data_IF_123744274018
#
_entry.id   IF_123744274018
#
_cell.length_a   1.000
_cell.length_b   1.000
_cell.length_c   1.000
_cell.angle_alpha   90.00
_cell.angle_beta   90.00
_cell.angle_gamma   90.00
#
_symmetry.space_group_name_H-M   'P 1'
#
loop_
_entity.id
_entity.type
_entity.pdbx_description
1 polymer ?
#
# COMPACT_ATOMS: atom_id res chain seq x y z
N UNK A 1 -2.50 -95.51 -27.08
CA UNK A 1 -1.59 -94.83 -27.53
C UNK A 1 -2.04 -93.11 -28.05
N UNK A 2 -1.95 -92.17 -27.48
CA UNK A 2 -1.72 -91.00 -28.00
C UNK A 2 -1.78 -89.83 -27.16
N UNK A 3 -0.85 -89.30 -26.92
CA UNK A 3 -0.44 -87.86 -26.21
C UNK A 3 -0.19 -87.34 -27.10
N UNK A 4 -1.24 -86.22 -27.06
CA UNK A 4 -1.32 -85.03 -27.73
C UNK A 4 -1.55 -83.74 -27.01
N UNK A 5 -0.41 -83.07 -26.47
CA UNK A 5 -0.04 -81.87 -26.10
C UNK A 5 -0.88 -81.11 -25.78
N UNK A 6 -1.05 -80.83 -24.52
CA UNK A 6 -1.59 -79.59 -23.77
C UNK A 6 -0.55 -78.20 -23.81
N UNK A 7 -0.62 -77.17 -25.39
CA UNK A 7 -0.39 -75.93 -25.53
C UNK A 7 -0.66 -74.72 -24.77
N UNK A 8 -0.13 -75.06 -23.59
CA UNK A 8 -0.65 -73.87 -22.76
C UNK A 8 -0.39 -72.40 -23.34
N UNK A 9 -1.45 -71.97 -23.79
CA UNK A 9 -1.31 -70.18 -24.55
C UNK A 9 -1.09 -69.61 -23.31
N UNK A 10 -0.10 -69.06 -22.99
CA UNK A 10 0.01 -67.68 -22.05
C UNK A 10 -0.50 -66.51 -22.52
N UNK A 11 -1.59 -66.73 -21.56
CA UNK A 11 -2.36 -65.44 -21.93
C UNK A 11 -1.78 -64.10 -21.05
N UNK A 12 -0.84 -63.03 -22.35
CA UNK A 12 -0.46 -62.13 -21.65
C UNK A 12 -1.32 -61.01 -21.02
N UNK A 13 -1.17 -60.82 -20.09
CA UNK A 13 -1.66 -59.80 -18.86
C UNK A 13 -1.71 -58.61 -19.59
N UNK A 14 -2.67 -57.76 -19.59
CA UNK A 14 -2.78 -56.35 -20.17
C UNK A 14 -2.05 -55.24 -19.75
N UNK A 15 -0.84 -54.36 -20.34
CA UNK A 15 -0.03 -53.81 -20.06
C UNK A 15 -0.85 -52.47 -19.09
N UNK A 16 -2.40 -52.35 -19.09
CA UNK A 16 -3.34 -51.66 -18.61
C UNK A 16 -3.26 -50.88 -17.21
N UNK A 17 -2.65 -52.00 -15.94
CA UNK A 17 -2.66 -51.68 -14.51
C UNK A 17 -1.29 -50.56 -14.34
N UNK A 18 -0.43 -51.06 -15.52
CA UNK A 18 0.74 -49.72 -15.18
C UNK A 18 0.62 -48.53 -15.88
N UNK A 19 0.05 -48.23 -17.14
CA UNK A 19 -0.25 -46.92 -17.40
C UNK A 19 -1.52 -46.14 -16.74
N UNK A 20 -2.58 -46.82 -15.89
CA UNK A 20 -3.29 -46.36 -15.17
C UNK A 20 -2.88 -45.39 -13.50
N UNK A 21 -1.91 -46.55 -13.00
CA UNK A 21 -0.80 -46.27 -11.83
C UNK A 21 0.12 -44.93 -12.56
N UNK A 22 0.58 -45.18 -13.18
CA UNK A 22 1.45 -43.83 -14.22
C UNK A 22 0.81 -42.42 -14.12
N UNK A 23 -0.95 -42.66 -14.52
CA UNK A 23 -1.48 -41.43 -15.07
C UNK A 23 -1.92 -40.66 -13.39
N UNK A 24 -1.94 -41.61 -12.63
CA UNK A 24 -2.99 -41.43 -11.24
C UNK A 24 -1.27 -40.54 -10.70
N UNK A 25 0.05 -40.88 -10.74
CA UNK A 25 0.89 -40.52 -10.32
C UNK A 25 1.48 -39.02 -10.89
N UNK A 26 1.49 -38.78 -12.22
CA UNK A 26 1.20 -37.85 -13.03
C UNK A 26 0.21 -36.44 -12.53
N UNK A 27 -1.13 -37.41 -12.67
CA UNK A 27 -2.41 -36.30 -11.76
C UNK A 27 -1.81 -35.99 -10.33
N UNK A 28 -1.58 -36.66 -9.17
CA UNK A 28 -0.84 -36.36 -7.89
C UNK A 28 0.36 -35.39 -8.39
N UNK A 29 1.47 -35.36 -8.75
CA UNK A 29 2.39 -34.62 -9.29
C UNK A 29 2.63 -33.10 -9.72
N UNK A 30 1.29 -33.14 -10.59
CA UNK A 30 1.01 -32.22 -11.57
C UNK A 30 -0.11 -31.31 -10.35
N UNK A 31 -0.86 -31.82 -9.15
CA UNK A 31 -1.12 -31.60 -8.26
C UNK A 31 -0.53 -30.99 -7.49
N UNK A 32 0.68 -30.98 -6.69
CA UNK A 32 1.42 -31.09 -6.11
C UNK A 32 2.18 -29.71 -6.67
N UNK A 33 2.73 -30.25 -7.94
CA UNK A 33 3.14 -28.79 -8.34
C UNK A 33 2.19 -27.28 -8.49
N UNK A 34 0.83 -27.62 -9.32
CA UNK A 34 0.52 -26.80 -8.85
C UNK A 34 0.00 -26.08 -7.51
N UNK A 35 0.00 -26.39 -6.32
CA UNK A 35 -0.38 -26.28 -5.42
C UNK A 35 1.24 -25.64 -4.49
N UNK A 36 2.43 -26.04 -4.97
CA UNK A 36 3.60 -25.36 -4.19
C UNK A 36 3.87 -24.23 -5.34
N UNK A 37 3.26 -24.13 -6.43
CA UNK A 37 3.31 -22.52 -7.15
C UNK A 37 2.13 -21.93 -6.74
N UNK A 38 1.53 -21.92 -6.36
CA UNK A 38 0.01 -21.42 -5.45
C UNK A 38 0.90 -21.33 -4.41
N UNK A 39 1.41 -21.67 -3.70
CA UNK A 39 2.04 -21.26 -1.83
C UNK A 39 3.14 -20.52 -2.44
N UNK A 40 4.10 -20.83 -3.26
CA UNK A 40 5.14 -19.57 -3.59
C UNK A 40 4.44 -18.69 -3.66
N UNK A 41 3.64 -18.34 -4.89
CA UNK A 41 2.87 -17.06 -5.42
C UNK A 41 2.40 -16.43 -3.65
N UNK A 42 1.92 -17.35 -3.32
CA UNK A 42 1.24 -16.44 -2.06
C UNK A 42 2.34 -16.12 -0.84
N UNK A 43 3.29 -16.81 -0.79
CA UNK A 43 4.55 -16.45 0.27
C UNK A 43 5.56 -14.96 -0.12
N UNK A 44 5.70 -14.82 -1.95
CA UNK A 44 6.17 -13.46 -1.96
C UNK A 44 5.17 -13.06 -2.33
N UNK A 45 3.59 -13.02 -2.42
CA UNK A 45 2.73 -11.66 -2.71
C UNK A 45 3.13 -10.32 -1.35
N UNK A 46 3.40 -9.19 -2.02
CA UNK A 46 4.12 -8.60 -1.66
C UNK A 46 2.81 -7.88 -0.45
N UNK A 47 2.85 -7.54 0.63
CA UNK A 47 1.90 -7.44 1.98
C UNK A 47 1.79 -6.02 1.94
N UNK A 48 2.71 -5.21 1.92
CA UNK A 48 2.91 -3.60 1.55
C UNK A 48 3.79 -2.92 1.02
N UNK A 49 3.20 -1.92 0.53
CA UNK A 49 4.00 -0.81 -0.26
C UNK A 49 5.28 -0.81 0.30
N UNK A 50 6.58 -0.45 -0.51
CA UNK A 50 7.82 0.18 -0.14
C UNK A 50 7.97 0.52 0.65
N UNK A 51 8.50 0.46 1.83
CA UNK A 51 9.06 1.13 2.82
C UNK A 51 10.10 1.74 2.99
N UNK A 52 10.16 3.47 2.29
CA UNK A 52 11.07 4.19 1.94
C UNK A 52 11.56 4.89 3.05
N UNK A 53 11.33 4.22 4.34
CA UNK A 53 12.68 4.83 5.59
C UNK A 53 13.90 3.92 5.25
N UNK A 54 13.86 2.94 4.87
CA UNK A 54 14.47 1.90 4.89
C UNK A 54 15.85 2.06 4.35
N UNK A 55 16.89 2.68 4.47
CA UNK A 55 18.24 2.79 3.77
C UNK A 55 17.95 4.20 2.97
N UNK A 56 18.94 3.79 1.83
CA UNK A 56 18.28 5.12 0.74
C UNK A 56 17.11 4.85 -0.23
N UNK A 57 16.40 4.18 -0.23
CA UNK A 57 14.98 3.71 -0.61
C UNK A 57 14.19 5.23 -0.77
N UNK A 58 14.19 6.24 -0.17
CA UNK A 58 13.36 7.51 -0.24
C UNK A 58 13.73 7.88 -1.85
N UNK A 59 15.64 8.17 -2.26
CA UNK A 59 16.29 8.32 -3.44
C UNK A 59 16.21 7.46 -4.63
N UNK A 60 16.78 5.78 -4.07
CA UNK A 60 16.47 5.04 -5.06
C UNK A 60 15.67 4.35 -6.17
N UNK A 61 14.04 5.01 -5.13
CA UNK A 61 12.56 4.30 -5.92
C UNK A 61 12.13 4.96 -6.76
N UNK A 62 12.51 6.00 -7.05
CA UNK A 62 11.92 7.25 -7.33
C UNK A 62 11.07 8.52 -7.67
N UNK A 63 10.57 8.24 -5.85
CA UNK A 63 9.42 8.81 -5.48
C UNK A 63 10.09 10.50 -5.64
N UNK A 64 11.42 10.34 -5.77
CA UNK A 64 12.14 12.46 -5.82
C UNK A 64 11.85 12.83 -6.91
N UNK A 65 12.07 11.85 -8.11
CA UNK A 65 11.90 12.28 -9.49
C UNK A 65 10.24 12.65 -9.55
N UNK A 66 9.34 12.22 -9.17
CA UNK A 66 8.53 11.95 -9.80
C UNK A 66 7.46 13.38 -8.62
N UNK A 67 8.24 13.60 -7.25
CA UNK A 67 7.47 14.56 -6.58
C UNK A 67 8.43 15.84 -7.14
N UNK A 68 9.73 15.77 -7.55
CA UNK A 68 9.94 17.29 -8.51
C UNK A 68 8.87 17.61 -9.73
N UNK A 69 8.45 16.87 -10.37
CA UNK A 69 7.90 16.76 -11.88
C UNK A 69 6.34 16.74 -11.49
N UNK A 70 5.46 16.91 -9.79
CA UNK A 70 4.55 17.07 -9.52
C UNK A 70 3.44 15.57 -10.14
N UNK A 71 3.89 14.93 -10.24
CA UNK A 71 3.39 13.30 -10.92
C UNK A 71 2.39 12.26 -9.80
N UNK A 72 2.92 13.29 -8.37
CA UNK A 72 2.41 12.24 -6.89
C UNK A 72 0.74 12.91 -6.65
N UNK A 73 0.48 11.49 -5.83
CA UNK A 73 -0.66 11.85 -4.73
C UNK A 73 -0.29 11.53 -3.58
N UNK A 74 -0.11 11.80 -2.49
CA UNK A 74 -0.06 11.57 -1.11
C UNK A 74 -0.55 11.97 0.01
N UNK A 75 -0.90 10.46 0.28
CA UNK A 75 -1.94 10.88 1.59
C UNK A 75 -1.00 10.09 2.94
N UNK A 76 -1.16 11.62 3.67
CA UNK A 76 -0.97 11.54 5.08
C UNK A 76 -1.97 11.55 5.84
N UNK A 77 -1.76 10.06 6.90
CA UNK A 77 -2.28 10.27 8.05
C UNK A 77 -2.03 11.33 9.26
N UNK A 78 -3.37 11.77 9.47
CA UNK A 78 -3.59 12.58 10.23
C UNK A 78 -2.55 12.18 12.32
N UNK A 79 -2.12 12.71 12.60
CA UNK A 79 -1.26 13.02 13.48
C UNK A 79 -2.10 12.65 14.86
N UNK A 80 -1.46 12.39 16.45
CA UNK A 80 -1.89 11.17 17.20
C UNK A 80 -3.30 12.26 17.57
N UNK A 81 -4.19 11.62 18.17
CA UNK A 81 -5.87 11.91 18.59
C UNK A 81 -5.81 11.95 19.79
N UNK A 82 -6.65 13.17 20.38
CA UNK A 82 -6.73 12.95 21.30
C UNK A 82 -7.15 12.03 22.62
N UNK A 83 -8.99 11.80 21.14
CA UNK A 83 -9.37 10.45 21.96
C UNK A 83 -9.42 9.22 22.36
N UNK A 84 -8.08 8.85 21.55
CA UNK A 84 -7.29 7.71 21.46
C UNK A 84 -6.19 7.35 22.15
N UNK A 85 -5.71 8.57 23.38
CA UNK A 85 -4.52 8.45 23.60
C UNK A 85 -4.52 9.04 25.15
N UNK A 86 -3.29 8.90 25.82
CA UNK A 86 -3.20 9.12 27.53
C UNK A 86 -2.46 10.35 27.20
N UNK A 87 -2.29 10.89 26.18
CA UNK A 87 -1.68 12.20 26.08
C UNK A 87 -1.95 13.54 26.55
N UNK A 88 -1.61 14.69 26.66
CA UNK A 88 -2.67 16.04 27.26
C UNK A 88 -3.39 16.18 25.42
N UNK A 89 -4.48 16.81 25.77
CA UNK A 89 -5.19 17.38 24.35
C UNK A 89 -4.85 18.63 24.14
N UNK A 90 -4.57 19.04 22.34
CA UNK A 90 -4.15 20.51 22.39
C UNK A 90 -5.75 21.23 22.22
N UNK A 91 -6.83 20.53 21.99
CA UNK A 91 -8.19 21.24 21.77
C UNK A 91 -9.31 19.73 22.32
N UNK A 92 -10.21 19.94 21.40
CA UNK A 92 -11.60 19.33 21.59
C UNK A 92 -10.90 17.56 21.45
N UNK A 93 -12.08 17.19 22.06
CA UNK A 93 -11.47 15.41 21.99
C UNK A 93 -11.38 14.21 20.86
N UNK A 94 -12.11 15.27 19.58
CA UNK A 94 -11.95 14.49 18.42
C UNK A 94 -10.40 15.50 17.59
N UNK A 95 -9.99 16.24 18.37
CA UNK A 95 -8.76 16.66 17.80
C UNK A 95 -7.27 16.16 18.08
N UNK A 96 -6.53 16.37 18.06
CA UNK A 96 -4.60 16.29 18.14
C UNK A 96 -4.32 16.18 19.33
N UNK A 97 -3.24 15.57 20.31
CA UNK A 97 -2.59 15.47 21.34
C UNK A 97 -1.84 16.84 21.34
N UNK A 98 -0.84 17.14 22.03
CA UNK A 98 -0.05 18.52 22.33
C UNK A 98 1.02 17.74 21.39
N UNK A 99 1.70 16.46 21.72
CA UNK A 99 2.14 15.68 20.75
C UNK A 99 2.27 15.09 19.49
N UNK A 100 0.78 15.09 19.24
CA UNK A 100 0.71 15.28 18.16
C UNK A 100 0.69 16.40 17.13
N UNK A 101 0.71 17.72 17.65
CA UNK A 101 0.37 18.93 16.96
C UNK A 101 2.50 18.79 16.97
N UNK A 102 3.23 18.78 17.59
CA UNK A 102 4.81 18.87 17.54
C UNK A 102 5.00 18.06 16.50
N UNK A 103 4.58 16.97 16.70
CA UNK A 103 4.80 15.44 15.38
C UNK A 103 5.10 16.22 13.52
N UNK A 104 3.27 16.96 13.91
CA UNK A 104 3.00 17.51 12.62
C UNK A 104 3.52 18.70 11.88
N UNK A 105 4.43 19.57 13.03
CA UNK A 105 5.31 20.49 13.15
C UNK A 105 6.38 19.88 11.97
N UNK A 106 6.89 18.90 12.60
CA UNK A 106 7.84 17.99 12.47
C UNK A 106 8.37 17.58 11.00
N UNK A 107 7.10 17.05 10.87
CA UNK A 107 6.47 16.31 9.31
C UNK A 107 6.04 17.38 8.04
N UNK A 108 5.71 18.53 8.73
CA UNK A 108 5.61 19.71 7.63
C UNK A 108 6.80 20.39 7.06
N UNK A 109 8.01 20.42 8.39
CA UNK A 109 9.55 20.39 8.27
C UNK A 109 10.21 19.29 6.58
N UNK A 110 9.80 17.91 7.58
CA UNK A 110 10.40 17.01 6.50
C UNK A 110 9.64 17.14 4.90
N UNK A 111 8.53 17.80 4.63
CA UNK A 111 7.67 17.83 3.31
C UNK A 111 8.46 19.04 2.66
N UNK A 112 9.00 20.09 3.86
CA UNK A 112 9.32 21.62 3.04
C UNK A 112 10.85 21.00 2.31
N UNK A 113 11.68 20.05 3.10
CA UNK A 113 12.79 19.78 2.72
C UNK A 113 13.08 19.11 1.24
N UNK A 114 11.71 18.61 0.70
CA UNK A 114 11.80 18.17 -0.75
C UNK A 114 11.03 18.67 -1.68
N UNK A 115 10.97 20.41 -1.16
CA UNK A 115 10.19 21.39 -1.85
C UNK A 115 8.49 21.13 -2.08
N UNK A 116 7.88 22.38 -1.12
CA UNK A 116 6.55 22.17 -1.70
C UNK A 116 5.60 22.66 -2.77
N UNK A 117 6.47 23.54 -3.48
CA UNK A 117 6.19 25.10 -4.48
C UNK A 117 4.89 24.03 -5.59
N UNK A 118 4.86 22.91 -5.61
CA UNK A 118 4.62 22.37 -6.81
C UNK A 118 3.43 21.40 -6.13
N UNK A 119 2.46 21.39 -4.92
CA UNK A 119 2.25 20.61 -4.14
C UNK A 119 1.05 21.10 -3.49
N UNK A 120 -0.98 20.72 -4.07
CA UNK A 120 -1.25 21.18 -3.42
C UNK A 120 -2.17 20.43 -2.59
N UNK A 121 -2.51 21.63 -1.38
CA UNK A 121 -2.77 20.36 0.56
C UNK A 121 -3.93 20.48 0.24
N UNK A 122 -5.10 19.54 0.28
CA UNK A 122 -6.45 19.20 1.00
C UNK A 122 -6.11 18.23 2.32
N UNK A 123 -7.52 18.99 3.22
CA UNK A 123 -7.55 17.92 4.14
C UNK A 123 -9.30 17.57 4.22
N UNK A 124 -9.51 16.36 4.72
CA UNK A 124 -10.72 16.00 5.31
C UNK A 124 -11.27 16.56 5.81
N UNK A 125 -12.08 16.95 6.27
CA UNK A 125 -13.06 18.28 6.96
C UNK A 125 -13.29 17.52 8.30
N UNK A 126 -12.71 16.61 9.34
CA UNK A 126 -12.24 16.41 10.65
C UNK A 126 -11.13 16.92 11.63
N UNK A 127 -11.46 17.25 12.97
CA UNK A 127 -10.71 18.16 13.44
C UNK A 127 -9.08 17.81 13.06
N UNK A 128 -8.88 16.74 13.79
CA UNK A 128 -7.41 16.00 13.85
C UNK A 128 -7.00 15.98 12.38
N UNK A 129 -7.59 16.15 11.52
CA UNK A 129 -7.11 15.80 9.87
C UNK A 129 -6.79 17.84 9.50
N UNK A 130 -7.62 18.54 9.78
CA UNK A 130 -7.68 19.87 9.83
C UNK A 130 -6.37 20.29 10.69
N UNK A 131 -6.63 20.04 12.40
CA UNK A 131 -5.04 20.70 12.52
C UNK A 131 -3.94 20.07 12.19
N UNK A 132 -3.86 18.38 11.42
CA UNK A 132 -2.45 18.37 11.08
C UNK A 132 -1.97 19.16 10.10
N UNK A 133 -3.27 19.11 9.41
CA UNK A 133 -3.07 20.39 8.08
C UNK A 133 -2.49 21.52 8.41
N UNK A 134 -3.06 22.11 9.17
CA UNK A 134 -2.27 23.56 10.17
C UNK A 134 -1.14 23.58 10.70
N UNK A 135 -0.62 22.59 11.79
CA UNK A 135 0.26 22.75 12.01
C UNK A 135 1.45 21.73 11.13
N UNK A 136 0.99 21.83 10.67
CA UNK A 136 2.41 21.24 8.83
C UNK A 136 2.52 22.23 8.19
N UNK A 137 1.55 22.97 8.31
CA UNK A 137 1.68 24.09 6.77
C UNK A 137 1.01 25.69 7.19
N UNK A 138 0.46 25.83 8.12
CA UNK A 138 0.18 27.03 8.44
C UNK A 138 -1.04 27.39 8.03
N UNK A 139 -1.72 26.37 7.38
CA UNK A 139 -2.93 26.38 6.70
C UNK A 139 -3.85 25.19 6.50
N UNK A 140 -5.01 25.35 6.27
CA UNK A 140 -6.03 24.30 6.19
C UNK A 140 -7.03 24.90 5.33
N UNK A 141 -6.87 23.44 4.03
CA UNK A 141 -7.96 23.62 2.57
C UNK A 141 -8.64 22.81 2.96
N UNK A 142 -9.53 22.54 3.71
CA UNK A 142 -10.92 22.03 3.63
C UNK A 142 -11.12 21.27 2.19
N UNK A 143 -11.37 19.64 1.73
CA UNK A 143 -12.28 19.46 0.50
C UNK A 143 -13.22 19.35 0.80
N UNK A 144 -14.06 20.11 -0.22
CA UNK A 144 -15.34 20.24 0.03
C UNK A 144 -16.22 19.10 -0.53
N UNK A 145 -15.65 17.54 -0.25
CA UNK A 145 -16.49 16.17 -1.15
C UNK A 145 -15.90 14.64 -0.54
N UNK A 146 -16.42 13.64 -0.92
CA UNK A 146 -15.92 12.79 -0.54
C UNK A 146 -14.50 11.84 -0.31
N UNK A 147 -13.36 13.33 -0.58
CA UNK A 147 -12.04 12.63 0.58
C UNK A 147 -12.43 12.78 1.67
N UNK A 148 -13.82 13.05 2.44
CA UNK A 148 -14.02 12.90 4.07
C UNK A 148 -14.36 11.63 3.56
N UNK A 149 -14.42 10.64 2.62
CA UNK A 149 -15.20 9.34 2.85
C UNK A 149 -14.19 8.82 2.18
N UNK A 150 -14.23 7.48 3.12
CA UNK A 150 -12.77 6.34 2.25
C UNK A 150 -13.72 5.25 1.50
N UNK A 151 -13.15 4.92 0.55
CA UNK A 151 -13.42 3.50 0.02
C UNK A 151 -13.52 3.24 -1.77
N UNK A 152 -14.23 2.68 -2.27
CA UNK A 152 -13.85 2.80 -3.45
C UNK A 152 -14.06 4.04 -4.88
N UNK A 153 -14.62 5.36 -4.01
CA UNK A 153 -15.19 6.34 -4.95
C UNK A 153 -13.79 7.41 -5.02
N UNK A 154 -13.20 6.86 -3.80
CA UNK A 154 -11.21 7.55 -3.61
C UNK A 154 -10.72 7.61 -4.52
N UNK A 155 -10.74 7.15 -5.36
CA UNK A 155 -9.45 6.75 -6.69
C UNK A 155 -10.03 8.40 -7.28
N UNK A 156 -11.38 7.92 -7.87
CA UNK A 156 -12.06 9.32 -9.08
C UNK A 156 -11.82 10.86 -8.32
N UNK A 157 -12.14 10.45 -7.32
CA UNK A 157 -12.17 11.76 -6.75
C UNK A 157 -10.46 12.46 -6.05
N UNK A 158 -9.80 11.26 -5.99
CA UNK A 158 -8.57 12.14 -6.45
C UNK A 158 -7.69 12.44 -8.00
N UNK A 159 -8.37 11.68 -8.78
CA UNK A 159 -8.34 12.22 -10.41
C UNK A 159 -9.03 13.44 -10.31
N UNK A 160 -9.63 13.89 -9.77
CA UNK A 160 -11.06 15.10 -9.85
C UNK A 160 -10.11 16.40 -9.26
N UNK A 161 -9.25 16.31 -7.97
CA UNK A 161 -8.23 17.30 -7.66
C UNK A 161 -7.21 17.42 -7.86
N UNK A 162 -6.74 16.26 -8.56
CA UNK A 162 -5.19 16.00 -8.83
C UNK A 162 -4.87 16.97 -10.82
N UNK A 163 -3.93 18.00 -10.09
CA UNK A 163 -3.73 18.90 -11.19
C UNK A 163 -2.48 18.46 -11.82
N UNK A 164 -2.30 18.45 -13.33
CA UNK A 164 -1.06 18.07 -14.10
C UNK A 164 -0.07 18.60 -13.55
N UNK A 165 1.18 17.78 -13.37
CA UNK A 165 2.19 19.09 -13.06
C UNK A 165 2.46 19.55 -11.60
N UNK A 166 1.41 19.12 -10.82
CA UNK A 166 1.33 19.58 -9.29
C UNK A 166 0.95 18.01 -8.97
N UNK A 167 1.92 18.26 -7.58
CA UNK A 167 1.37 17.09 -6.56
C UNK A 167 0.14 17.67 -5.93
N UNK A 168 -0.33 15.86 -5.46
CA UNK A 168 -2.23 16.35 -4.50
C UNK A 168 -1.29 15.86 -3.07
N UNK A 169 -1.59 16.44 -1.98
CA UNK A 169 -1.32 15.88 -0.56
C UNK A 169 -2.76 15.65 -0.34
N UNK A 170 -2.83 14.60 0.47
CA UNK A 170 -4.59 14.71 1.53
C UNK A 170 -4.24 14.22 2.62
N UNK A 171 -4.68 14.92 3.37
CA UNK A 171 -4.33 14.87 5.10
C UNK A 171 -5.80 13.86 5.28
N UNK A 172 -5.59 12.37 6.12
CA UNK A 172 -6.53 11.52 5.82
C UNK A 172 -6.59 10.87 6.86
N UNK A 173 -7.09 9.43 6.90
CA UNK A 173 -7.09 8.55 7.86
C UNK A 173 -6.88 7.22 7.63
N UNK A 174 -6.68 6.64 8.68
CA UNK A 174 -5.57 4.98 8.61
C UNK A 174 -6.76 4.42 7.74
N UNK A 175 -7.98 4.20 7.66
CA UNK A 175 -9.33 3.72 7.17
C UNK A 175 -8.65 4.01 5.28
N UNK A 176 -8.98 5.38 5.46
CA UNK A 176 -8.62 5.60 4.06
C UNK A 176 -7.56 5.29 3.06
N UNK A 177 -6.65 5.06 4.14
CA UNK A 177 -5.33 4.77 3.75
C UNK A 177 -5.11 3.17 2.93
N UNK A 178 -5.87 2.53 3.94
CA UNK A 178 -5.93 0.59 4.22
C UNK A 178 -6.66 0.71 2.61
N UNK A 179 -8.06 1.24 2.73
CA UNK A 179 -8.85 1.17 1.36
C UNK A 179 -7.96 1.44 0.01
N UNK A 180 -7.58 2.07 0.27
CA UNK A 180 -6.98 2.82 -1.27
C UNK A 180 -5.67 1.81 -1.33
N UNK A 181 -4.62 1.52 -0.33
CA UNK A 181 -3.79 0.09 -0.52
C UNK A 181 -4.43 -0.78 -1.17
N UNK A 182 -6.01 -1.21 -0.36
CA UNK A 182 -6.22 -2.42 -1.16
C UNK A 182 -6.67 -2.47 -2.29
N UNK A 183 -7.13 -1.41 -3.30
CA UNK A 183 -7.19 -0.95 -4.45
C UNK A 183 -6.10 -0.95 -5.15
N UNK A 184 -4.80 -0.76 -4.42
CA UNK A 184 -3.55 -0.79 -5.40
C UNK A 184 -2.94 -2.32 -4.86
N UNK A 185 -3.58 -3.28 -4.54
CA UNK A 185 -3.25 -4.59 -5.10
C UNK A 185 -2.31 -5.05 -3.31
N UNK A 186 -2.77 -4.23 -2.14
CA UNK A 186 -2.07 -4.56 -0.92
C UNK A 186 -2.98 -4.35 0.40
N UNK A 187 -3.83 -6.09 -0.16
CA UNK A 187 -5.03 -5.70 0.79
C UNK A 187 -4.75 -6.55 2.42
N UNK A 188 -3.37 -6.47 3.28
CA UNK A 188 -2.68 -7.11 3.69
C UNK A 188 -1.39 -5.76 4.66
N UNK A 189 -1.65 -4.94 3.87
CA UNK A 189 -0.95 -3.85 4.71
C UNK A 189 -1.21 -3.45 5.70
N UNK A 190 -0.39 -3.31 6.83
CA UNK A 190 -0.45 -2.70 8.45
C UNK A 190 -1.42 -1.80 7.91
N UNK A 191 -1.82 -1.49 9.05
CA UNK A 191 -2.58 -0.04 9.19
C UNK A 191 -1.56 1.17 9.27
N UNK A 192 -1.58 2.11 8.47
CA UNK A 192 -1.06 3.28 9.28
C UNK A 192 -1.02 3.74 9.86
N UNK A 193 0.81 3.87 10.50
CA UNK A 193 1.10 5.08 11.84
C UNK A 193 0.82 6.44 11.93
N UNK A 194 0.38 7.24 12.94
CA UNK A 194 0.02 8.78 13.19
C UNK A 194 1.07 8.89 12.12
N UNK A 195 0.54 10.32 11.36
CA UNK A 195 2.16 10.83 10.44
C UNK A 195 2.68 10.03 9.28
N UNK A 196 2.39 8.91 8.80
CA UNK A 196 2.43 8.19 8.00
C UNK A 196 2.42 8.66 6.42
N UNK A 197 3.10 8.79 5.97
CA UNK A 197 2.44 8.89 4.16
C UNK A 197 2.89 7.73 3.30
N UNK A 198 1.14 7.47 1.99
CA UNK A 198 1.83 6.90 1.40
C UNK A 198 1.79 7.75 0.06
N UNK A 199 2.71 7.49 -0.35
CA UNK A 199 3.14 7.78 -2.00
C UNK A 199 2.49 6.93 -3.51
N UNK A 200 1.68 7.70 -4.02
CA UNK A 200 1.02 7.13 -5.00
C UNK A 200 1.59 7.68 -6.42
N UNK A 201 1.90 7.33 -7.62
CA UNK A 201 2.14 8.23 -8.69
C UNK A 201 0.75 7.55 -9.51
N UNK A 202 0.06 9.21 -10.15
CA UNK A 202 -0.59 8.96 -11.27
C UNK A 202 -0.49 8.59 -12.45
N UNK A 203 -0.65 7.46 -13.29
CA UNK A 203 0.03 7.07 -15.09
C UNK A 203 -0.80 7.98 -15.92
N UNK A 204 -0.63 7.97 -17.09
CA UNK A 204 -0.74 8.76 -18.12
C UNK A 204 -2.54 8.05 -18.18
N UNK A 205 -2.59 6.92 -18.02
CA UNK A 205 -3.76 6.41 -18.00
C UNK A 205 -4.92 6.14 -17.14
N UNK A 206 -4.58 7.00 -16.59
CA UNK A 206 -5.30 7.85 -15.04
C UNK A 206 -5.36 6.40 -14.00
N UNK A 207 -4.42 5.44 -13.88
CA UNK A 207 -4.46 4.34 -13.33
C UNK A 207 -3.37 4.95 -12.28
N UNK A 208 -3.01 4.01 -11.20
CA UNK A 208 -2.75 4.23 -9.60
C UNK A 208 -1.46 3.67 -9.39
N UNK A 209 -0.04 4.03 -9.03
CA UNK A 209 0.86 3.01 -8.69
C UNK A 209 1.53 3.21 -7.49
N UNK A 210 1.64 2.37 -6.75
CA UNK A 210 2.48 2.83 -5.29
C UNK A 210 3.85 3.03 -5.41
N UNK A 211 4.22 3.52 -4.84
CA UNK A 211 5.77 4.47 -4.66
C UNK A 211 6.45 3.74 -3.54
N UNK A 212 5.29 4.03 -2.41
CA UNK A 212 5.82 3.18 -0.94
C UNK A 212 5.31 4.12 0.03
N UNK A 213 5.41 3.47 1.17
CA UNK A 213 5.28 4.78 2.40
C UNK A 213 6.26 5.03 3.10
N UNK A 214 5.96 6.26 4.22
CA UNK A 214 7.69 6.61 4.70
C UNK A 214 6.51 6.93 6.26
N UNK A 215 7.09 6.45 7.38
CA UNK A 215 6.65 6.42 8.35
C UNK A 215 7.35 7.75 9.37
N UNK A 216 6.58 8.45 10.43
CA UNK A 216 6.58 9.71 11.11
C UNK A 216 8.19 9.92 11.38
N UNK A 217 8.59 8.57 11.91
CA UNK A 217 9.61 8.75 13.09
C UNK A 217 11.16 8.39 11.70
N UNK A 218 10.46 7.92 10.56
CA UNK A 218 11.79 7.53 9.60
C UNK A 218 11.72 8.54 8.63
N UNK A 219 11.69 9.70 8.75
CA UNK A 219 11.58 11.12 8.06
C UNK A 219 13.36 11.73 8.01
N UNK A 220 14.04 11.83 9.51
CA UNK A 220 15.12 12.30 9.88
C UNK A 220 16.04 11.11 9.29
N UNK A 221 16.15 9.93 9.16
CA UNK A 221 16.93 9.60 8.79
C UNK A 221 17.09 9.41 7.62
N UNK A 222 15.92 9.34 6.70
CA UNK A 222 15.74 8.80 4.84
C UNK A 222 16.32 10.81 4.27
N UNK A 223 15.96 11.85 5.24
CA UNK A 223 16.68 13.14 4.54
C UNK A 223 17.98 13.17 4.81
N UNK A 224 18.27 12.17 5.19
CA UNK A 224 20.19 12.84 5.54
C UNK A 224 20.70 11.73 4.76
N UNK A 225 20.38 11.51 3.76
CA UNK A 225 20.39 10.37 2.44
C UNK A 225 20.34 11.60 1.22
N UNK A 226 19.55 12.32 1.06
CA UNK A 226 19.43 13.44 -0.12
C UNK A 226 20.66 14.45 0.02
#
# INVERSE_FOLDING_TARGET
MNRMADMILANPQPKRSRLKRLRKYRLHLFGISVTALLLTGFLFWPSSPLDLGVGNRLVTSGVLASWREGELVVLVRHEERCDRSANPCFGPADGLTINGTERAVELGKAFDSLGMALTDVLSSPTTRTAQTSLFMFGKTELSPGPLAICGDAMGGEILGHKQPGRNLMLITHSACMSDFQTSLGFPHAAAAEYGSALFVKVLPNGTFKAMGTMNSEEWTAALKQL
#
